data_IF_833966432144
#
_entry.id   IF_833966432144
#
_cell.length_a   1.000
_cell.length_b   1.000
_cell.length_c   1.000
_cell.angle_alpha   90.00
_cell.angle_beta   90.00
_cell.angle_gamma   90.00
#
_symmetry.space_group_name_H-M   'P 1'
#
loop_
_entity.id
_entity.type
_entity.pdbx_description
1 polymer ?
#
# COMPACT_ATOMS: atom_id res chain seq x y z
N UNK A 1 10.73 -6.41 1.50
CA UNK A 1 11.86 -4.70 0.63
C UNK A 1 10.34 -4.16 -0.01
N UNK A 2 10.40 -3.00 -0.02
CA UNK A 2 10.16 -1.91 -0.84
C UNK A 2 10.23 -0.74 -1.23
N UNK A 3 10.19 -0.41 -2.60
CA UNK A 3 10.73 0.75 -3.09
C UNK A 3 9.93 2.43 -2.57
N UNK A 4 10.43 3.46 -2.01
CA UNK A 4 10.05 4.15 -1.93
C UNK A 4 10.26 5.36 -2.91
N UNK A 5 9.12 6.27 -3.28
CA UNK A 5 8.94 6.88 -4.54
C UNK A 5 8.88 8.44 -3.86
N UNK A 6 9.57 9.71 -4.19
CA UNK A 6 8.74 10.80 -3.96
C UNK A 6 8.89 11.99 -5.70
N UNK A 7 9.04 13.14 -5.48
CA UNK A 7 9.51 14.03 -6.21
C UNK A 7 10.97 14.67 -5.59
N UNK A 8 11.60 13.94 -5.04
CA UNK A 8 13.11 13.86 -4.43
C UNK A 8 14.03 12.64 -5.10
N UNK A 9 12.75 11.68 -5.93
CA UNK A 9 13.56 10.53 -6.18
C UNK A 9 12.90 9.01 -5.70
N UNK A 10 14.26 8.40 -5.88
CA UNK A 10 13.38 6.75 -5.73
C UNK A 10 14.65 6.45 -4.64
N UNK A 11 14.19 5.01 -3.75
CA UNK A 11 14.67 4.40 -2.96
C UNK A 11 14.23 2.90 -2.91
N UNK A 12 15.25 2.22 -2.15
CA UNK A 12 14.67 0.31 -1.56
C UNK A 12 15.08 0.69 -0.33
N UNK A 13 14.24 0.18 0.26
CA UNK A 13 14.93 0.10 2.26
C UNK A 13 13.97 -1.68 2.23
N UNK A 14 14.09 -2.10 3.17
CA UNK A 14 13.62 -3.52 3.37
C UNK A 14 14.44 -4.08 5.06
N UNK A 15 14.12 -5.23 5.07
CA UNK A 15 14.67 -5.97 6.19
C UNK A 15 15.27 -7.83 5.31
N UNK A 16 15.98 -8.00 5.90
CA UNK A 16 16.58 -9.34 5.58
C UNK A 16 16.84 -10.18 6.98
N UNK A 17 15.78 -11.46 7.10
CA UNK A 17 16.45 -12.56 8.31
C UNK A 17 17.65 -13.13 8.23
N UNK A 18 18.70 -12.61 8.90
CA UNK A 18 20.29 -13.24 8.12
C UNK A 18 21.55 -12.20 8.83
N UNK A 19 22.25 -12.49 8.12
CA UNK A 19 23.53 -11.54 8.65
C UNK A 19 23.57 -10.51 7.23
N UNK A 20 24.06 -9.62 7.51
CA UNK A 20 24.66 -8.48 6.55
C UNK A 20 25.67 -9.09 5.41
N UNK A 21 26.02 -10.05 5.56
CA UNK A 21 26.76 -10.89 4.08
C UNK A 21 25.90 -11.87 3.35
N UNK A 22 24.67 -12.60 4.35
CA UNK A 22 23.53 -13.06 3.48
C UNK A 22 22.78 -12.06 2.72
N UNK A 23 22.58 -11.06 3.31
CA UNK A 23 21.88 -10.33 2.81
C UNK A 23 22.28 -9.36 1.64
N UNK A 24 23.98 -8.98 1.33
CA UNK A 24 24.93 -8.80 0.33
C UNK A 24 24.82 -9.52 -0.91
N UNK A 25 25.26 -10.95 -0.65
CA UNK A 25 25.24 -11.96 -1.19
C UNK A 25 23.61 -12.72 -1.42
N UNK A 26 22.47 -12.17 -1.32
CA UNK A 26 20.89 -12.67 -1.98
C UNK A 26 21.07 -11.44 -2.81
N UNK A 27 20.87 -9.96 -2.60
CA UNK A 27 20.89 -8.66 -3.27
C UNK A 27 21.69 -8.39 -4.09
N UNK A 28 22.97 -9.09 -4.26
CA UNK A 28 23.98 -8.82 -5.76
C UNK A 28 23.54 -9.24 -7.25
N UNK A 29 22.77 -9.83 -7.56
CA UNK A 29 21.81 -9.90 -8.72
C UNK A 29 21.33 -8.37 -9.21
N UNK A 30 20.40 -8.30 -7.95
CA UNK A 30 19.79 -6.75 -8.36
C UNK A 30 20.78 -5.75 -7.99
N UNK A 31 21.86 -5.72 -7.15
CA UNK A 31 22.73 -4.34 -7.24
C UNK A 31 23.61 -4.49 -8.57
N UNK A 32 24.01 -5.53 -8.94
CA UNK A 32 24.22 -5.32 -10.57
C UNK A 32 23.61 -5.16 -11.54
N UNK A 33 21.87 -5.13 -11.70
CA UNK A 33 21.40 -4.91 -12.67
C UNK A 33 21.22 -3.36 -12.76
N UNK A 34 20.78 -2.99 -11.65
CA UNK A 34 20.77 -1.19 -11.02
C UNK A 34 22.64 -0.47 -10.80
N UNK A 35 23.46 -1.06 -11.24
CA UNK A 35 24.91 -0.62 -10.95
C UNK A 35 25.22 0.52 -9.53
N UNK A 36 24.01 -0.22 -8.43
CA UNK A 36 23.90 0.41 -7.16
C UNK A 36 24.95 -0.29 -6.00
N UNK A 37 25.33 0.13 -4.69
CA UNK A 37 25.70 -0.54 -3.56
C UNK A 37 24.61 -0.41 -2.67
N UNK A 38 24.37 -1.23 -1.74
CA UNK A 38 23.83 -1.29 -0.16
C UNK A 38 24.32 -0.95 0.72
N UNK A 39 23.94 0.27 1.77
CA UNK A 39 23.97 0.45 2.87
C UNK A 39 23.10 -0.61 4.09
N UNK A 40 23.43 -1.45 4.78
CA UNK A 40 22.88 -2.32 5.66
C UNK A 40 23.24 -2.27 7.21
N UNK A 41 22.30 -2.76 8.14
CA UNK A 41 23.20 -2.76 9.40
C UNK A 41 22.27 -3.96 10.20
N UNK A 42 23.12 -5.10 10.65
CA UNK A 42 22.90 -6.12 11.52
C UNK A 42 21.80 -5.81 12.70
N UNK A 43 20.64 -5.68 13.52
CA UNK A 43 20.05 -5.64 14.56
C UNK A 43 19.68 -7.05 14.84
N UNK A 44 18.42 -7.08 16.48
CA UNK A 44 18.37 -7.52 16.47
C UNK A 44 16.49 -7.03 16.60
N UNK A 45 15.64 -8.16 16.97
CA UNK A 45 14.28 -7.90 16.30
C UNK A 45 13.93 -6.35 16.87
N UNK A 46 13.94 -6.17 18.33
CA UNK A 46 13.29 -5.23 19.00
C UNK A 46 14.09 -3.71 18.02
N UNK A 47 15.31 -4.09 17.62
CA UNK A 47 15.94 -3.16 17.38
C UNK A 47 15.24 -2.37 15.92
N UNK A 48 15.21 -3.93 15.33
CA UNK A 48 14.53 -3.48 13.59
C UNK A 48 12.93 -2.96 13.99
N UNK A 49 12.12 -3.14 14.78
CA UNK A 49 10.83 -2.83 15.36
C UNK A 49 11.08 -1.10 15.45
N UNK A 50 11.99 -0.61 16.55
CA UNK A 50 12.71 0.76 16.81
C UNK A 50 13.24 1.18 15.44
N UNK A 51 13.97 0.58 14.73
CA UNK A 51 14.37 1.47 13.53
C UNK A 51 13.30 1.94 12.32
N UNK A 52 12.48 1.10 12.24
CA UNK A 52 11.19 1.18 11.61
C UNK A 52 10.20 1.94 12.07
N UNK A 53 10.30 2.24 13.37
CA UNK A 53 9.05 2.71 13.87
C UNK A 53 9.48 4.59 13.92
N UNK A 54 10.66 4.80 13.37
CA UNK A 54 11.59 6.54 13.26
C UNK A 54 12.01 6.88 14.55
N UNK A 55 12.78 8.25 14.86
CA UNK A 55 13.42 9.05 15.83
C UNK A 55 12.40 9.33 16.25
N UNK A 56 12.13 9.18 17.76
CA UNK A 56 11.94 9.77 19.12
C UNK A 56 10.17 9.55 19.18
N UNK A 57 9.95 8.42 18.41
CA UNK A 57 8.60 7.50 18.38
C UNK A 57 8.35 6.44 19.51
N UNK A 58 7.63 6.55 20.53
CA UNK A 58 7.30 5.78 21.72
C UNK A 58 6.94 4.48 21.12
N UNK A 59 7.65 3.54 20.92
CA UNK A 59 7.47 2.12 20.77
C UNK A 59 6.90 1.51 21.21
N UNK A 60 6.26 1.55 22.76
CA UNK A 60 5.53 0.98 23.48
C UNK A 60 4.23 2.01 24.15
N UNK A 61 3.45 2.39 23.12
CA UNK A 61 2.52 3.76 23.62
C UNK A 61 1.86 2.44 24.28
N UNK A 62 0.98 3.07 25.52
CA UNK A 62 -0.16 2.54 26.03
C UNK A 62 -1.15 3.13 27.03
N UNK A 63 -0.47 4.66 26.93
CA UNK A 63 -1.20 5.94 27.35
C UNK A 63 -2.60 6.17 26.52
N UNK A 64 -4.00 6.09 27.48
CA UNK A 64 -5.02 6.72 26.94
C UNK A 64 -5.02 7.90 26.27
N UNK A 65 -3.98 8.37 26.45
CA UNK A 65 -3.57 10.12 25.85
C UNK A 65 -3.01 10.18 24.50
N UNK A 66 -2.81 9.41 23.82
CA UNK A 66 -2.09 8.77 22.62
C UNK A 66 -2.90 9.75 21.89
N UNK A 67 -2.04 10.41 20.84
CA UNK A 67 -2.95 11.81 19.90
C UNK A 67 -1.97 12.04 18.79
N UNK A 68 -1.42 10.58 18.17
CA UNK A 68 -0.33 11.14 16.73
C UNK A 68 -2.02 11.57 16.08
N UNK A 69 -1.32 12.53 14.94
CA UNK A 69 -2.22 13.18 14.00
C UNK A 69 -0.93 13.30 12.38
N UNK A 70 -2.54 13.03 11.86
CA UNK A 70 -1.27 13.51 10.21
C UNK A 70 -2.38 14.34 9.58
N UNK A 71 -2.21 15.31 8.68
CA UNK A 71 -3.28 16.13 7.85
C UNK A 71 -3.03 15.46 6.30
N UNK A 72 -3.86 14.51 5.77
CA UNK A 72 -3.41 13.64 4.57
C UNK A 72 -4.53 13.28 3.88
N UNK A 73 -4.46 12.81 2.47
CA UNK A 73 -4.92 11.94 1.71
C UNK A 73 -4.15 10.51 0.97
N UNK A 74 -4.96 9.56 1.09
CA UNK A 74 -4.10 8.34 0.30
C UNK A 74 -5.30 7.58 -0.26
N UNK A 75 -4.12 6.55 -0.58
CA UNK A 75 -4.96 5.80 -1.57
C UNK A 75 -3.94 4.08 -1.73
N UNK A 76 -4.12 3.22 -2.50
CA UNK A 76 -3.65 1.89 -2.84
C UNK A 76 -4.27 1.43 -3.86
N UNK A 77 -3.22 0.66 -4.42
CA UNK A 77 -3.43 -0.62 -5.27
C UNK A 77 -2.50 -2.13 -4.97
N UNK A 78 -3.40 -2.72 -5.15
CA UNK A 78 -3.29 -3.97 -5.30
C UNK A 78 -3.32 -4.40 -7.02
N UNK A 79 -2.15 -4.89 -7.13
CA UNK A 79 -1.35 -5.25 -8.75
C UNK A 79 -1.28 -6.30 -8.71
N UNK A 80 -1.36 -6.72 -9.88
CA UNK A 80 -0.13 -8.42 -10.78
C UNK A 80 1.16 -7.42 -11.15
N UNK A 81 1.45 -8.40 -11.78
CA UNK A 81 3.16 -8.25 -12.32
C UNK A 81 2.95 -6.96 -13.12
N UNK A 82 3.72 -5.75 -13.42
CA UNK A 82 3.42 -4.84 -13.98
C UNK A 82 4.81 -5.01 -15.75
N UNK A 83 4.13 -5.36 -16.54
CA UNK A 83 4.73 -5.07 -17.64
C UNK A 83 5.76 -3.61 -17.91
N UNK A 84 7.05 -3.21 -18.55
CA UNK A 84 7.84 -2.37 -18.94
C UNK A 84 6.73 -1.33 -19.31
N UNK A 85 5.93 -1.39 -20.44
CA UNK A 85 5.22 -0.44 -20.63
C UNK A 85 4.24 0.13 -19.46
N UNK A 86 3.77 -0.43 -18.42
CA UNK A 86 3.16 0.16 -17.34
C UNK A 86 3.82 1.11 -16.37
N UNK A 87 4.63 0.00 -16.50
CA UNK A 87 6.09 0.78 -15.52
C UNK A 87 6.25 2.32 -16.29
N UNK A 88 6.63 2.28 -17.62
CA UNK A 88 6.69 3.41 -18.09
C UNK A 88 6.03 4.32 -17.81
N UNK A 89 4.46 4.02 -18.39
CA UNK A 89 3.18 4.83 -17.66
C UNK A 89 3.19 5.55 -16.82
N UNK A 90 3.77 4.58 -15.53
CA UNK A 90 3.64 5.16 -14.28
C UNK A 90 4.72 6.34 -14.17
N UNK A 91 5.99 5.62 -14.86
CA UNK A 91 7.41 6.86 -14.60
C UNK A 91 6.90 8.04 -15.47
N UNK A 92 6.01 7.91 -16.76
CA UNK A 92 5.36 9.07 -17.16
C UNK A 92 4.75 10.63 -16.54
N UNK A 93 4.00 9.30 -15.67
CA UNK A 93 2.95 10.29 -14.72
C UNK A 93 3.79 11.41 -13.51
N UNK A 94 4.77 10.28 -13.28
CA UNK A 94 5.58 11.43 -11.83
C UNK A 94 6.35 12.13 -12.74
N UNK A 95 7.55 11.56 -13.92
CA UNK A 95 8.15 12.28 -14.35
C UNK A 95 7.90 13.67 -14.86
N UNK A 96 6.50 14.01 -15.03
CA UNK A 96 5.93 15.27 -15.29
C UNK A 96 4.77 15.58 -14.27
N UNK A 97 3.36 15.14 -14.25
CA UNK A 97 2.47 16.01 -12.82
C UNK A 97 2.99 15.90 -11.50
N UNK A 98 3.50 14.57 -11.21
CA UNK A 98 4.18 14.13 -9.93
C UNK A 98 5.67 15.43 -9.67
N UNK A 99 6.69 15.88 -10.26
CA UNK A 99 7.34 16.63 -10.38
C UNK A 99 7.23 17.80 -10.61
N UNK A 100 6.07 18.16 -11.03
CA UNK A 100 5.49 19.66 -11.04
C UNK A 100 4.51 19.97 -10.20
N UNK A 101 4.18 19.34 -9.13
CA UNK A 101 2.87 19.58 -8.29
C UNK A 101 3.96 20.05 -7.14
N UNK A 102 3.20 21.03 -6.52
CA UNK A 102 3.56 21.71 -5.22
C UNK A 102 3.15 20.53 -3.98
N UNK A 103 2.31 19.47 -4.45
CA UNK A 103 1.94 18.60 -2.88
C UNK A 103 3.22 18.08 -2.68
N UNK A 104 2.78 17.52 -1.55
CA UNK A 104 4.19 16.75 -0.40
C UNK A 104 3.75 15.31 -0.72
N UNK A 105 3.55 14.75 -1.69
CA UNK A 105 3.24 13.52 -2.19
C UNK A 105 4.69 12.26 -1.87
N UNK A 106 4.32 11.48 -1.54
CA UNK A 106 5.14 10.27 -1.70
C UNK A 106 4.14 8.69 -1.74
N UNK A 107 5.04 8.07 -2.45
CA UNK A 107 4.21 6.39 -2.30
C UNK A 107 5.31 4.83 -2.05
N UNK A 108 4.79 3.92 -1.62
CA UNK A 108 5.28 2.92 -1.44
C UNK A 108 4.82 1.58 -2.83
N UNK A 109 6.23 1.04 -3.02
CA UNK A 109 5.70 0.11 -3.79
C UNK A 109 6.49 -1.44 -2.96
N UNK A 110 5.35 -2.14 -2.67
CA UNK A 110 5.61 -3.71 -1.60
C UNK A 110 5.65 -4.37 -2.59
N UNK A 111 6.66 -5.47 -2.65
CA UNK A 111 6.65 -6.40 -3.20
C UNK A 111 5.88 -7.74 -2.31
N UNK A 112 4.58 -7.67 -2.46
CA UNK A 112 3.60 -8.10 -1.17
C UNK A 112 3.73 -9.57 -1.26
N UNK A 113 4.03 -10.38 -3.12
CA UNK A 113 3.78 -11.85 -3.55
C UNK A 113 4.96 -12.24 -3.96
N UNK A 114 5.04 -12.98 -5.24
CA UNK A 114 6.19 -13.71 -5.35
C UNK A 114 6.11 -15.71 -4.89
N UNK A 115 6.88 -16.32 -5.36
CA UNK A 115 6.84 -17.52 -5.48
C UNK A 115 7.09 -18.26 -3.95
N UNK A 116 8.05 -17.48 -3.01
CA UNK A 116 8.22 -17.49 -1.68
C UNK A 116 7.52 -16.72 -0.72
N UNK A 117 6.63 -16.02 -0.65
CA UNK A 117 6.13 -14.93 0.09
C UNK A 117 4.78 -15.77 0.39
N UNK A 118 4.68 -15.56 1.77
CA UNK A 118 4.31 -16.50 3.14
C UNK A 118 2.61 -15.94 2.58
N UNK A 119 2.75 -14.42 1.91
CA UNK A 119 1.37 -13.81 2.17
C UNK A 119 0.28 -14.08 0.93
N UNK A 120 1.57 -14.72 -0.59
CA UNK A 120 0.63 -15.04 -1.43
C UNK A 120 0.60 -16.57 -1.27
N UNK A 121 1.34 -17.49 -0.10
CA UNK A 121 0.82 -19.03 -0.35
C UNK A 121 -0.91 -19.06 -0.31
N UNK A 122 -1.30 -18.14 0.62
CA UNK A 122 -2.50 -18.54 0.78
C UNK A 122 -3.50 -18.83 -0.73
N UNK A 123 -5.11 -18.93 -0.47
CA UNK A 123 -5.78 -19.05 -1.33
C UNK A 123 -6.42 -17.67 -1.68
N UNK A 124 -7.01 -16.91 -2.48
CA UNK A 124 -7.66 -15.83 -2.11
C UNK A 124 -9.22 -15.41 -1.27
N UNK A 125 -9.67 -16.97 -1.21
CA UNK A 125 -10.80 -17.40 -0.39
C UNK A 125 -10.38 -18.15 0.82
N UNK A 126 -9.04 -18.31 1.19
CA UNK A 126 -8.94 -19.10 2.33
C UNK A 126 -9.39 -18.08 3.51
N UNK A 127 -9.16 -16.36 3.62
CA UNK A 127 -10.02 -15.40 4.67
C UNK A 127 -10.52 -14.22 3.63
N UNK A 128 -10.78 -13.54 4.75
CA UNK A 128 -11.69 -12.41 3.69
C UNK A 128 -10.78 -11.26 3.00
N UNK A 129 -9.46 -11.66 3.41
CA UNK A 129 -8.55 -11.01 2.58
C UNK A 129 -8.31 -11.64 1.42
N UNK A 130 -8.87 -11.13 0.03
CA UNK A 130 -8.74 -11.32 -1.02
C UNK A 130 -6.76 -11.37 -2.22
N UNK A 131 -6.65 -10.16 -2.09
CA UNK A 131 -5.66 -10.22 -2.76
C UNK A 131 -4.12 -10.83 -2.82
N UNK A 132 -4.37 -12.61 -2.73
CA UNK A 132 -3.47 -13.03 -2.65
C UNK A 132 -2.88 -13.46 -3.41
N UNK A 133 -3.11 -12.88 -4.64
CA UNK A 133 -2.46 -13.01 -6.04
C UNK A 133 -2.07 -12.04 -6.24
N UNK A 134 -2.05 -10.88 -5.94
CA UNK A 134 -1.32 -9.69 -6.06
C UNK A 134 0.35 -9.52 -5.88
N UNK A 135 1.11 -8.92 -6.70
CA UNK A 135 2.53 -9.17 -6.73
C UNK A 135 2.96 -7.70 -5.75
N UNK A 136 2.43 -6.76 -5.58
CA UNK A 136 2.60 -5.66 -5.93
C UNK A 136 1.56 -4.71 -4.96
N UNK A 137 2.00 -4.15 -3.88
CA UNK A 137 1.35 -3.39 -2.88
C UNK A 137 1.30 -2.11 -3.04
N UNK A 138 1.06 -0.90 -3.60
CA UNK A 138 0.92 0.44 -3.55
C UNK A 138 0.55 0.84 -2.24
N UNK A 139 1.26 2.11 -1.68
CA UNK A 139 0.33 3.10 -0.91
C UNK A 139 1.01 4.08 -1.20
N UNK A 140 0.15 5.34 -1.86
CA UNK A 140 0.16 6.60 -2.19
C UNK A 140 -0.65 7.44 -1.38
N UNK A 141 -0.12 8.40 -1.02
CA UNK A 141 -0.03 9.41 0.29
C UNK A 141 0.12 10.94 -0.25
N UNK A 142 -0.52 12.06 0.36
CA UNK A 142 -0.21 13.14 -0.20
C UNK A 142 -0.18 14.05 1.43
N UNK A 143 0.34 14.93 1.81
CA UNK A 143 0.02 15.49 3.43
C UNK A 143 0.63 16.86 3.42
N UNK A 144 -0.35 17.78 4.19
CA UNK A 144 -0.31 18.77 4.32
C UNK A 144 0.21 19.21 5.51
N UNK A 145 0.42 20.64 6.28
CA UNK A 145 0.44 20.61 7.37
C UNK A 145 -0.82 20.87 8.35
N UNK A 146 -0.74 20.35 9.48
CA UNK A 146 -2.05 19.78 10.28
C UNK A 146 -3.02 21.47 10.16
N UNK A 147 -2.45 22.22 10.36
CA UNK A 147 -3.21 23.69 10.46
C UNK A 147 -3.53 24.21 9.22
N UNK A 148 -3.61 23.74 8.02
CA UNK A 148 -3.93 23.24 6.62
C UNK A 148 -5.10 22.62 6.38
N UNK A 149 -6.32 24.03 5.26
CA UNK A 149 -7.45 22.87 4.64
C UNK A 149 -6.55 21.80 3.72
N UNK A 150 -6.44 20.51 3.67
CA UNK A 150 -6.13 19.24 2.79
C UNK A 150 -6.73 19.90 1.15
N UNK A 151 -6.30 20.63 0.00
CA UNK A 151 -6.49 21.32 -0.79
C UNK A 151 -7.17 20.02 -1.86
N UNK A 152 -8.02 20.24 -2.51
CA UNK A 152 -9.03 19.89 -3.23
C UNK A 152 -8.29 18.83 -4.89
N UNK A 153 -7.36 19.72 -5.06
CA UNK A 153 -6.95 19.06 -6.34
C UNK A 153 -5.53 17.76 -5.69
N UNK A 154 -5.54 17.58 -4.37
CA UNK A 154 -4.59 16.92 -3.78
C UNK A 154 -5.43 14.97 -4.25
N UNK A 155 -6.20 14.93 -4.25
CA UNK A 155 -7.24 14.26 -4.51
C UNK A 155 -6.99 13.36 -6.40
N UNK A 156 -7.25 14.27 -6.92
CA UNK A 156 -6.35 14.19 -8.40
C UNK A 156 -5.39 13.52 -8.64
N UNK A 157 -4.38 14.48 -7.93
CA UNK A 157 -3.05 14.01 -8.03
C UNK A 157 -2.52 12.59 -7.55
N UNK A 158 -3.43 12.15 -5.82
CA UNK A 158 -3.12 10.85 -5.56
C UNK A 158 -4.07 9.68 -6.89
N UNK A 159 -4.66 10.14 -7.37
CA UNK A 159 -6.04 9.51 -8.17
C UNK A 159 -5.58 8.94 -9.42
N UNK A 160 -4.68 9.91 -10.07
CA UNK A 160 -3.75 10.25 -11.23
C UNK A 160 -2.84 9.21 -11.24
N UNK A 161 -1.72 9.27 -10.19
CA UNK A 161 -0.66 8.37 -9.89
C UNK A 161 -1.19 6.92 -9.56
N UNK A 162 -2.52 6.57 -9.08
CA UNK A 162 -2.88 4.96 -9.11
C UNK A 162 -3.16 5.13 -10.56
N UNK A 163 -4.21 5.70 -11.58
CA UNK A 163 -4.93 5.42 -12.79
C UNK A 163 -3.05 5.49 -13.92
N UNK A 164 -2.92 6.15 -13.70
CA UNK A 164 -1.25 5.55 -14.28
C UNK A 164 -0.55 4.12 -14.36
N UNK A 165 -1.45 3.24 -13.33
CA UNK A 165 -1.09 2.03 -13.72
C UNK A 165 -2.54 1.22 -13.56
N UNK A 166 -3.54 1.98 -13.02
CA UNK A 166 -4.71 0.83 -12.91
C UNK A 166 -5.71 0.97 -13.98
N UNK A 167 -5.48 1.60 -14.88
CA UNK A 167 -6.18 1.96 -16.02
C UNK A 167 -5.49 1.29 -17.63
N UNK A 168 -4.53 0.21 -17.00
CA UNK A 168 -3.86 -0.30 -17.84
C UNK A 168 -3.92 -1.61 -17.53
N UNK A 169 -4.62 -2.17 -16.36
CA UNK A 169 -4.83 -2.89 -15.80
C UNK A 169 -6.35 -4.21 -16.39
N UNK A 170 -6.13 -5.25 -16.50
CA UNK A 170 -7.60 -5.88 -16.67
C UNK A 170 -8.41 -5.80 -15.57
N UNK A 171 -9.66 -5.66 -16.01
CA UNK A 171 -10.56 -5.92 -15.25
C UNK A 171 -10.50 -7.06 -14.04
N UNK A 172 -10.82 -7.35 -12.75
CA UNK A 172 -10.60 -7.81 -11.60
C UNK A 172 -9.30 -8.73 -11.38
N UNK A 173 -8.38 -8.22 -11.61
CA UNK A 173 -6.96 -8.63 -11.48
C UNK A 173 -6.22 -7.64 -11.02
N UNK A 174 -7.06 -6.56 -10.44
CA UNK A 174 -6.18 -5.53 -9.09
C UNK A 174 -7.34 -5.16 -8.05
N UNK A 175 -7.14 -4.70 -7.19
CA UNK A 175 -8.21 -4.21 -6.43
C UNK A 175 -7.30 -3.14 -5.22
N UNK A 176 -7.87 -2.88 -4.14
CA UNK A 176 -7.40 -1.82 -3.46
C UNK A 176 -7.45 -2.21 -1.93
N UNK A 177 -6.35 -1.83 -0.72
CA UNK A 177 -6.07 -2.25 0.41
C UNK A 177 -6.86 -1.86 1.56
N UNK A 178 -7.96 -2.39 2.08
CA UNK A 178 -8.52 -2.06 3.14
C UNK A 178 -7.81 -1.20 4.92
N UNK A 179 -7.02 -1.42 4.56
CA UNK A 179 -6.04 -0.61 5.67
C UNK A 179 -5.35 0.48 5.06
N UNK A 180 -5.61 0.93 3.47
CA UNK A 180 -5.35 1.75 3.55
C UNK A 180 -6.33 2.57 2.36
N UNK A 181 -7.64 3.18 3.21
CA UNK A 181 -8.64 3.11 2.34
C UNK A 181 -8.72 4.19 2.01
N UNK A 182 -9.69 4.90 0.69
CA UNK A 182 -9.63 5.59 -0.12
C UNK A 182 -11.03 6.70 0.33
N UNK A 183 -10.97 7.64 0.67
CA UNK A 183 -12.07 8.32 1.10
C UNK A 183 -13.27 8.49 -0.35
N UNK A 184 -12.83 9.06 -1.44
CA UNK A 184 -13.21 9.57 -2.50
C UNK A 184 -13.41 8.05 -2.93
N UNK A 185 -13.40 6.91 -2.64
CA UNK A 185 -14.45 5.27 -3.89
C UNK A 185 -15.85 5.62 -2.68
N UNK A 186 -16.25 5.85 -3.90
CA UNK A 186 -17.98 6.11 -3.31
C UNK A 186 -18.57 4.83 -3.47
N UNK A 187 -19.17 3.99 -2.16
CA UNK A 187 -20.58 2.93 -2.36
C UNK A 187 -19.77 1.63 -2.34
N UNK A 188 -20.39 0.78 -3.33
CA UNK A 188 -20.42 -0.84 -3.37
C UNK A 188 -18.96 -0.83 -4.51
N UNK A 189 -18.73 0.66 -4.87
CA UNK A 189 -16.96 0.08 -5.69
C UNK A 189 -16.02 0.23 -4.43
N UNK A 190 -16.02 0.89 -3.40
CA UNK A 190 -15.12 0.48 -2.35
C UNK A 190 -14.91 -1.15 -2.11
N UNK A 191 -16.13 -1.87 -1.72
CA UNK A 191 -16.39 -3.44 -1.12
C UNK A 191 -15.63 -3.99 -1.84
N UNK A 192 -16.14 -3.77 -3.36
CA UNK A 192 -15.43 -4.85 -4.45
C UNK A 192 -14.40 -4.44 -4.55
N UNK A 193 -13.35 -3.54 -4.38
CA UNK A 193 -12.04 -3.20 -4.73
C UNK A 193 -11.02 -3.80 -3.26
N UNK A 194 -11.80 -4.00 -2.30
CA UNK A 194 -11.16 -4.12 -1.23
C UNK A 194 -11.42 -5.81 -0.51
N UNK A 195 -12.45 -6.66 -0.99
CA UNK A 195 -12.96 -7.68 -0.73
C UNK A 195 -13.18 -8.39 -2.40
N UNK A 196 -13.30 -8.12 -3.10
CA UNK A 196 -13.28 -8.69 -4.61
C UNK A 196 -14.20 -10.08 -4.52
N UNK A 197 -13.81 -10.81 -5.46
CA UNK A 197 -14.60 -12.38 -5.01
C UNK A 197 -15.01 -12.86 -3.88
N UNK A 198 -14.00 -12.37 -2.83
CA UNK A 198 -14.98 -12.84 -1.49
C UNK A 198 -16.22 -12.40 -0.92
N UNK A 199 -16.70 -10.94 -1.75
CA UNK A 199 -17.36 -10.08 -1.22
C UNK A 199 -19.38 -10.94 -0.85
N UNK A 200 -19.28 -11.81 -1.90
CA UNK A 200 -20.85 -12.27 -1.91
C UNK A 200 -20.58 -13.10 -0.75
N UNK A 201 -19.81 -13.63 0.03
CA UNK A 201 -19.59 -14.73 1.00
C UNK A 201 -19.70 -14.07 1.84
N UNK A 202 -18.74 -12.46 2.22
CA UNK A 202 -18.99 -11.76 2.99
C UNK A 202 -20.08 -11.29 3.52
N UNK A 203 -20.57 -10.61 2.08
CA UNK A 203 -22.16 -10.46 2.49
C UNK A 203 -23.64 -10.91 3.36
N UNK A 204 -22.79 -12.43 3.20
CA UNK A 204 -23.84 -13.28 3.94
C UNK A 204 -23.47 -13.75 5.15
N UNK A 205 -22.25 -13.49 5.42
CA UNK A 205 -21.31 -13.61 6.63
C UNK A 205 -22.25 -12.28 7.11
N UNK A 206 -22.50 -11.13 7.20
CA UNK A 206 -22.89 -10.49 7.33
C UNK A 206 -24.25 -10.08 7.59
N UNK A 207 -25.09 -10.83 6.77
CA UNK A 207 -26.70 -11.14 7.02
C UNK A 207 -26.88 -12.00 7.99
N UNK A 208 -25.96 -12.66 8.67
CA UNK A 208 -26.23 -13.74 10.08
C UNK A 208 -25.73 -13.19 10.83
N UNK A 209 -24.05 -12.55 11.19
CA UNK A 209 -24.14 -11.52 12.52
C UNK A 209 -24.75 -10.67 12.88
N UNK A 210 -24.72 -9.78 11.35
CA UNK A 210 -25.71 -8.52 11.64
C UNK A 210 -26.17 -8.04 10.86
N UNK A 211 -27.51 -8.58 10.71
CA UNK A 211 -28.75 -8.45 9.67
C UNK A 211 -29.15 -7.11 9.53
N UNK A 212 -28.85 -6.05 10.57
CA UNK A 212 -29.43 -5.10 10.84
C UNK A 212 -28.93 -3.88 10.71
N UNK A 213 -26.85 -3.98 10.45
CA UNK A 213 -26.01 -3.48 9.84
C UNK A 213 -25.69 -2.27 11.21
N UNK A 214 -25.86 -2.70 12.02
CA UNK A 214 -25.72 -1.87 13.18
C UNK A 214 -23.97 -1.37 12.97
N UNK A 215 -22.89 -2.52 12.99
CA UNK A 215 -21.51 -1.92 12.59
C UNK A 215 -21.32 -1.96 11.28
N UNK A 216 -21.71 -0.73 10.62
CA UNK A 216 -21.27 -0.21 9.62
C UNK A 216 -20.71 0.98 9.75
N UNK A 217 -20.44 1.91 7.82
CA UNK A 217 -18.95 2.92 7.61
C UNK A 217 -19.52 3.14 5.99
N UNK A 218 -19.13 4.35 5.79
CA UNK A 218 -19.61 4.46 4.17
C UNK A 218 -19.53 3.39 3.50
N UNK A 219 -18.37 2.54 3.74
CA UNK A 219 -17.57 1.61 2.45
C UNK A 219 -17.90 0.19 2.94
N UNK A 220 -18.55 0.05 4.10
CA UNK A 220 -18.88 -1.15 5.08
C UNK A 220 -19.73 -2.43 4.13
N UNK A 221 -19.69 -3.74 4.16
CA UNK A 221 -19.93 -4.87 3.77
C UNK A 221 -21.74 -4.81 4.17
N UNK A 222 -22.44 -4.72 3.20
CA UNK A 222 -23.99 -4.77 3.54
C UNK A 222 -24.49 -6.10 3.47
N UNK A 223 -25.66 -6.00 4.74
CA UNK A 223 -25.99 -7.62 4.80
C UNK A 223 -26.66 -8.03 3.39
N UNK A 224 -26.60 -9.54 2.36
CA UNK A 224 -27.14 -9.81 1.59
C UNK A 224 -27.35 -11.41 1.70
N UNK A 225 -28.28 -11.92 1.88
CA UNK A 225 -28.58 -13.31 1.88
C UNK A 225 -28.93 -14.39 0.53
#
# INVERSE_FOLDING_TARGET
MQMFISKSGYSVDGAFVGTEAELKKALQPLLTKFNVQVSATTVDWIQLVTHFAGANVDVNPTSASYDAHDNFYASSLQAPELTLAQFKSFVDYISTTGQSSSHSWWLQMDISGGKYSAISKHKPTDTAYVHRDALLLFQFYDSVAQNQKYPSDGFNLITGLRQSISNTLKAGTWGMYVNYPDSQLKGDRATEMYWGSNLPKLESIKAKYDPKNIFRNPQSIKPKA
#
